data_IF_716894524494
#
_entry.id   IF_716894524494
#
_cell.length_a   1.000
_cell.length_b   1.000
_cell.length_c   1.000
_cell.angle_alpha   90.00
_cell.angle_beta   90.00
_cell.angle_gamma   90.00
#
_symmetry.space_group_name_H-M   'P 1'
#
loop_
_entity.id
_entity.type
_entity.pdbx_description
1 polymer ?
#
# COMPACT_ATOMS: atom_id res chain seq x y z
N UNK A 1 25.85 4.78 -8.72
CA UNK A 1 25.02 5.68 -8.70
C UNK A 1 23.97 5.57 -7.81
N UNK A 2 24.23 4.32 -6.62
CA UNK A 2 23.09 4.02 -5.30
C UNK A 2 23.60 5.09 -4.12
N UNK A 3 24.26 6.08 -4.26
CA UNK A 3 24.46 6.94 -3.49
C UNK A 3 23.82 8.01 -3.38
N UNK A 4 23.51 8.71 -4.56
CA UNK A 4 22.97 9.54 -4.98
C UNK A 4 21.36 10.24 -4.81
N UNK A 5 20.73 9.26 -4.51
CA UNK A 5 19.42 9.90 -4.58
C UNK A 5 18.86 8.91 -3.10
N UNK A 6 19.64 8.51 -2.45
CA UNK A 6 19.55 8.31 -0.94
C UNK A 6 19.07 9.63 0.22
N UNK A 7 20.11 10.18 0.23
CA UNK A 7 20.19 11.21 0.63
C UNK A 7 19.19 12.91 0.87
N UNK A 8 18.12 12.87 -0.23
CA UNK A 8 17.49 13.59 0.07
C UNK A 8 16.40 13.59 0.24
N UNK A 9 15.89 11.97 -0.17
CA UNK A 9 14.72 11.50 0.34
C UNK A 9 14.76 10.96 1.97
N UNK A 10 15.84 10.43 2.44
CA UNK A 10 16.41 10.03 3.96
C UNK A 10 16.20 11.77 4.73
N UNK A 11 16.86 12.07 4.39
CA UNK A 11 16.78 14.16 4.45
C UNK A 11 15.40 14.34 4.69
N UNK A 12 14.39 14.71 4.01
CA UNK A 12 13.00 15.14 4.44
C UNK A 12 11.87 14.14 4.75
N UNK A 13 12.33 12.65 4.80
CA UNK A 13 11.58 11.75 5.93
C UNK A 13 12.39 11.88 7.30
N UNK A 14 13.24 11.99 7.65
CA UNK A 14 14.24 12.53 8.97
C UNK A 14 13.82 13.70 9.10
N UNK A 15 13.38 15.16 8.77
CA UNK A 15 13.40 16.17 9.02
C UNK A 15 11.53 16.16 9.46
N UNK A 16 11.09 15.45 8.49
CA UNK A 16 9.49 15.20 8.70
C UNK A 16 8.92 14.79 9.87
N UNK A 17 9.59 13.58 10.32
CA UNK A 17 9.62 12.66 11.71
C UNK A 17 10.38 13.78 12.91
N UNK A 18 11.24 14.97 12.55
CA UNK A 18 11.43 15.62 13.65
C UNK A 18 10.33 16.45 13.83
N UNK A 19 9.65 16.42 13.31
CA UNK A 19 8.17 17.20 14.41
C UNK A 19 8.26 17.41 15.82
N UNK A 20 7.59 18.48 16.36
CA UNK A 20 7.21 18.74 17.94
C UNK A 20 6.49 17.35 18.39
N UNK A 21 6.13 16.75 17.93
CA UNK A 21 6.13 14.34 18.26
C UNK A 21 7.17 14.26 18.57
N UNK A 22 8.17 14.75 18.40
CA UNK A 22 9.99 13.84 18.72
C UNK A 22 9.88 13.83 20.50
N UNK A 23 9.36 15.14 21.21
CA UNK A 23 9.70 15.49 22.31
C UNK A 23 8.45 14.11 22.89
N UNK A 24 7.34 14.31 22.46
CA UNK A 24 6.13 13.04 23.12
C UNK A 24 6.32 11.61 22.91
N UNK A 25 6.93 11.73 22.27
CA UNK A 25 7.42 9.99 21.50
C UNK A 25 7.76 8.94 22.91
N UNK A 26 8.83 9.67 23.31
CA UNK A 26 9.63 9.03 24.58
C UNK A 26 8.64 9.15 26.28
N UNK A 27 7.22 9.71 26.00
CA UNK A 27 6.55 9.68 26.85
C UNK A 27 5.56 8.79 26.78
N UNK A 28 5.17 8.46 25.89
CA UNK A 28 4.42 7.33 25.45
C UNK A 28 4.86 6.26 24.73
N UNK A 29 6.24 5.80 24.60
CA UNK A 29 6.95 4.99 24.39
C UNK A 29 6.54 3.41 25.97
N UNK A 30 6.82 3.88 26.73
CA UNK A 30 6.07 2.57 28.03
C UNK A 30 4.93 2.18 27.41
N UNK A 31 3.80 2.74 27.23
CA UNK A 31 2.67 2.53 26.95
C UNK A 31 2.32 1.55 25.11
N UNK A 32 3.68 1.62 24.89
CA UNK A 32 3.55 1.08 23.21
C UNK A 32 2.95 1.78 22.13
N UNK A 33 3.03 2.96 22.61
CA UNK A 33 2.64 4.15 21.28
C UNK A 33 3.28 4.79 20.74
N UNK A 34 4.76 4.55 20.99
CA UNK A 34 5.48 4.83 20.23
C UNK A 34 6.24 3.73 19.07
N UNK A 35 7.48 4.30 18.30
CA UNK A 35 7.73 3.33 17.42
C UNK A 35 8.90 2.97 17.96
N UNK A 36 9.09 1.56 17.61
CA UNK A 36 10.36 1.20 18.26
C UNK A 36 11.60 1.43 17.24
N UNK A 37 11.56 1.79 15.89
CA UNK A 37 12.59 2.11 14.96
C UNK A 37 12.83 3.19 15.13
N UNK A 38 13.80 3.67 14.57
CA UNK A 38 14.18 5.23 14.32
C UNK A 38 13.80 5.60 13.07
N UNK A 39 13.82 6.94 12.78
CA UNK A 39 13.41 7.53 11.51
C UNK A 39 14.51 7.15 10.27
N UNK A 40 15.93 6.80 10.68
CA UNK A 40 16.61 6.21 9.46
C UNK A 40 16.35 4.49 9.03
N UNK A 41 15.82 3.79 10.08
CA UNK A 41 15.40 2.51 10.39
C UNK A 41 14.30 2.55 9.33
N UNK A 42 12.85 3.10 9.64
CA UNK A 42 11.61 3.57 8.91
C UNK A 42 12.18 3.73 7.56
N UNK A 43 13.24 4.62 7.57
CA UNK A 43 13.22 5.32 5.36
C UNK A 43 13.80 3.97 5.08
N UNK A 44 14.54 3.39 5.38
CA UNK A 44 15.33 2.12 4.60
C UNK A 44 14.65 1.32 4.44
N UNK A 45 13.41 0.80 5.10
CA UNK A 45 12.58 -0.63 5.12
C UNK A 45 12.18 0.06 4.08
N UNK A 46 11.28 1.38 3.86
CA UNK A 46 10.64 2.04 2.94
C UNK A 46 11.02 2.58 1.79
N UNK A 47 12.14 2.45 1.67
CA UNK A 47 12.81 2.38 0.57
C UNK A 47 13.31 0.61 -0.18
N UNK A 48 13.67 0.06 0.74
CA UNK A 48 13.41 -1.68 0.24
C UNK A 48 12.03 -2.34 -0.13
N UNK A 49 11.28 -1.85 0.69
CA UNK A 49 9.40 -1.88 0.42
C UNK A 49 9.21 -1.71 -0.94
N UNK A 50 9.96 -0.16 -1.60
CA UNK A 50 9.79 0.50 -2.55
C UNK A 50 10.05 -0.55 -4.06
N UNK A 51 11.52 -0.94 -3.51
CA UNK A 51 12.12 -1.74 -4.43
C UNK A 51 11.66 -3.19 -4.69
N UNK A 52 11.28 -3.84 -3.86
CA UNK A 52 10.26 -5.16 -3.71
C UNK A 52 9.10 -5.00 -4.38
N UNK A 53 8.76 -3.78 -4.03
CA UNK A 53 7.36 -3.66 -4.91
C UNK A 53 7.54 -3.42 -6.42
N UNK A 54 8.77 -2.81 -6.75
CA UNK A 54 9.29 -2.45 -8.16
C UNK A 54 9.48 -3.79 -8.75
N UNK A 55 9.80 -4.95 -8.27
CA UNK A 55 10.28 -5.98 -8.52
C UNK A 55 8.72 -7.15 -8.41
N UNK A 56 8.24 -7.10 -8.50
CA UNK A 56 6.46 -7.46 -8.39
C UNK A 56 6.41 -7.93 -9.65
N UNK A 57 6.32 -6.67 -10.79
CA UNK A 57 5.64 -6.89 -11.86
C UNK A 57 5.76 -8.40 -12.84
N UNK A 58 6.90 -9.09 -12.63
CA UNK A 58 6.96 -10.31 -13.50
C UNK A 58 5.65 -11.26 -12.83
N UNK A 59 5.56 -11.68 -11.37
CA UNK A 59 4.44 -12.08 -10.66
C UNK A 59 3.76 -11.97 -10.61
N UNK A 60 3.40 -10.30 -10.85
CA UNK A 60 1.76 -10.14 -11.36
C UNK A 60 1.77 -10.32 -12.50
N UNK A 61 2.32 -10.34 -13.49
CA UNK A 61 2.15 -10.57 -15.00
C UNK A 61 1.94 -12.09 -15.29
N UNK A 62 2.57 -12.52 -14.72
CA UNK A 62 2.57 -14.51 -14.75
C UNK A 62 1.35 -15.25 -13.80
N UNK A 63 0.68 -14.46 -12.88
CA UNK A 63 -0.78 -15.11 -11.92
C UNK A 63 -1.47 -15.69 -12.76
N UNK A 64 -1.42 -17.24 -12.77
CA UNK A 64 -2.60 -17.51 -13.54
C UNK A 64 -4.00 -18.17 -12.80
N UNK A 65 -4.31 -17.76 -11.08
CA UNK A 65 -5.31 -17.49 -10.53
C UNK A 65 -5.85 -16.27 -10.58
N UNK A 66 -7.41 -15.99 -10.58
CA UNK A 66 -8.26 -14.74 -10.43
C UNK A 66 -7.49 -14.26 -9.32
N UNK A 67 -7.84 -13.20 -9.26
CA UNK A 67 -7.18 -12.23 -7.95
C UNK A 67 -8.34 -10.67 -8.10
N UNK A 68 -8.59 -10.48 -6.98
CA UNK A 68 -9.47 -9.37 -6.77
C UNK A 68 -8.75 -8.24 -5.89
N UNK A 69 -8.87 -7.11 -6.62
CA UNK A 69 -8.45 -6.04 -5.49
C UNK A 69 -9.51 -5.32 -5.36
N UNK A 70 -10.05 -4.99 -3.63
CA UNK A 70 -10.28 -3.71 -3.22
C UNK A 70 -9.42 -2.42 -2.83
N UNK A 71 -9.79 -1.68 -3.67
CA UNK A 71 -8.84 -0.41 -3.17
C UNK A 71 -9.09 0.54 -2.74
N UNK A 72 -8.64 1.24 -1.14
CA UNK A 72 -8.62 2.59 -1.07
C UNK A 72 -8.58 3.48 -1.97
N UNK A 73 -9.89 4.84 -2.07
CA UNK A 73 -9.24 5.74 -2.60
C UNK A 73 -9.29 7.34 -1.57
N UNK A 74 -9.56 7.07 -0.50
CA UNK A 74 -9.00 7.95 0.33
C UNK A 74 -7.64 8.39 0.46
N UNK A 75 -7.84 9.99 0.51
CA UNK A 75 -6.32 10.69 0.85
C UNK A 75 -6.18 10.26 2.31
N UNK A 76 -5.09 10.99 2.75
CA UNK A 76 -4.34 10.63 3.45
C UNK A 76 -4.07 12.40 3.77
N UNK A 77 -3.61 12.86 5.06
CA UNK A 77 -3.11 13.92 5.67
C UNK A 77 -1.59 13.74 5.10
N UNK A 78 -1.04 12.77 4.18
CA UNK A 78 0.31 13.05 3.83
C UNK A 78 0.56 13.20 2.35
N UNK A 79 -0.79 12.79 1.75
CA UNK A 79 -1.21 13.14 0.27
C UNK A 79 -1.15 14.46 -0.23
N UNK A 80 0.28 15.27 -0.59
CA UNK A 80 0.25 16.27 -1.16
C UNK A 80 0.15 16.81 -2.44
N UNK A 81 -1.07 16.19 -3.51
CA UNK A 81 -1.43 16.60 -4.06
C UNK A 81 -1.78 15.16 -5.31
N UNK A 82 -2.02 14.36 -4.64
CA UNK A 82 -2.59 13.08 -5.84
C UNK A 82 -1.45 11.88 -5.85
N UNK A 83 -0.59 11.79 -4.92
CA UNK A 83 0.56 10.31 -5.06
C UNK A 83 -0.04 9.63 -4.84
N UNK A 84 -1.29 9.51 -3.98
CA UNK A 84 -1.74 8.15 -3.63
C UNK A 84 -2.51 7.36 -4.68
N UNK A 85 -3.31 8.31 -5.53
CA UNK A 85 -3.55 7.91 -6.72
C UNK A 85 -2.74 7.91 -7.60
N UNK A 86 -1.38 8.21 -7.84
CA UNK A 86 -0.44 8.28 -8.82
C UNK A 86 -0.15 6.70 -8.19
N UNK A 87 0.02 6.69 -7.30
CA UNK A 87 0.77 5.10 -6.74
C UNK A 87 -0.46 4.57 -7.27
N UNK A 88 -1.42 4.18 -6.84
CA UNK A 88 -2.86 3.08 -7.34
C UNK A 88 -2.86 3.16 -8.96
N UNK A 89 -2.54 3.75 -9.77
CA UNK A 89 -2.27 3.70 -10.85
C UNK A 89 -1.21 2.73 -11.95
N UNK A 90 0.20 2.56 -10.98
CA UNK A 90 1.27 1.86 -10.79
C UNK A 90 0.80 0.53 -11.19
N UNK A 91 -0.97 -0.04 -10.59
CA UNK A 91 -1.33 -1.33 -10.83
C UNK A 91 -1.95 -1.89 -12.39
N UNK A 92 -2.27 -0.27 -12.69
CA UNK A 92 -3.13 -0.49 -14.15
C UNK A 92 -2.56 -1.18 -15.55
N UNK A 93 -1.15 -1.11 -15.91
CA UNK A 93 -0.49 -1.83 -16.58
C UNK A 93 -0.75 -2.83 -16.25
N UNK A 94 -0.60 -3.82 -15.69
CA UNK A 94 -0.69 -4.85 -15.37
C UNK A 94 -2.14 -6.08 -15.13
N UNK A 95 -3.62 -4.82 -14.86
CA UNK A 95 -4.71 -5.13 -14.73
C UNK A 95 -4.78 -4.87 -16.67
N UNK A 96 -4.30 -4.32 -17.24
CA UNK A 96 -4.71 -4.35 -18.96
C UNK A 96 -4.00 -5.72 -19.40
N UNK A 97 -2.92 -6.28 -18.93
CA UNK A 97 -2.24 -7.08 -19.33
C UNK A 97 -2.32 -8.62 -18.90
N UNK A 98 -2.77 -8.92 -17.61
CA UNK A 98 -3.40 -10.08 -16.79
C UNK A 98 -5.06 -9.94 -16.75
N UNK A 99 -5.42 -10.82 -17.71
CA UNK A 99 -6.90 -10.87 -17.05
C UNK A 99 -7.64 -11.75 -15.40
N UNK A 100 -6.81 -12.21 -15.28
CA UNK A 100 -6.77 -13.15 -13.62
C UNK A 100 -6.67 -11.72 -13.14
N UNK A 101 -6.10 -10.68 -13.03
CA UNK A 101 -6.06 -9.34 -12.53
C UNK A 101 -7.09 -8.55 -12.85
N UNK A 102 -8.23 -8.08 -11.43
CA UNK A 102 -9.10 -7.23 -11.94
C UNK A 102 -9.63 -5.97 -10.08
N UNK A 103 -9.61 -4.88 -10.00
CA UNK A 103 -10.13 -3.99 -9.05
C UNK A 103 -11.67 -4.22 -9.13
N UNK A 104 -11.82 -4.96 -8.35
CA UNK A 104 -13.73 -5.09 -8.01
C UNK A 104 -14.03 -3.86 -7.40
N UNK A 105 -13.52 -3.14 -6.55
CA UNK A 105 -14.24 -1.73 -5.78
C UNK A 105 -12.86 -0.91 -5.71
N UNK A 106 -13.46 0.36 -5.49
CA UNK A 106 -12.56 1.68 -4.98
C UNK A 106 -13.23 1.97 -3.73
N UNK A 107 -12.96 2.13 -2.61
CA UNK A 107 -13.84 2.61 -1.45
C UNK A 107 -13.13 3.87 -1.26
N UNK A 108 -14.17 4.17 -0.25
CA UNK A 108 -13.56 5.92 0.01
C UNK A 108 -12.83 5.96 1.95
N UNK A 109 -12.72 4.75 2.17
CA UNK A 109 -12.23 4.29 3.07
C UNK A 109 -10.65 3.98 3.12
N UNK A 110 -9.95 5.06 4.04
CA UNK A 110 -8.36 4.33 3.93
C UNK A 110 -7.99 2.97 3.81
N UNK A 111 -6.83 2.30 3.67
CA UNK A 111 -6.70 0.95 4.04
C UNK A 111 -7.00 0.21 5.35
N UNK A 112 -6.34 1.11 6.62
CA UNK A 112 -7.08 0.57 7.89
C UNK A 112 -8.42 0.24 8.55
N UNK A 113 -9.34 0.78 7.47
CA UNK A 113 -10.46 1.06 8.32
C UNK A 113 -11.13 0.20 6.71
N UNK A 114 -11.16 -0.27 5.59
CA UNK A 114 -11.73 -0.94 4.75
C UNK A 114 -12.75 -2.28 5.19
N UNK A 115 -12.34 -3.01 6.16
CA UNK A 115 -12.65 -4.41 6.64
C UNK A 115 -13.57 -3.73 7.69
N UNK A 116 -13.37 -2.55 8.50
CA UNK A 116 -14.57 -1.62 9.41
C UNK A 116 -16.13 -1.28 8.55
N UNK A 117 -15.22 -0.60 7.62
CA UNK A 117 -16.56 0.33 6.79
C UNK A 117 -16.71 -0.12 5.60
N UNK A 118 -16.13 -1.18 5.09
CA UNK A 118 -16.55 -1.28 3.28
C UNK A 118 -16.45 -2.77 3.01
N UNK A 119 -16.73 -3.41 4.45
CA UNK A 119 -17.03 -5.33 4.53
C UNK A 119 -18.06 -5.61 3.44
N UNK A 120 -19.00 -5.10 2.95
CA UNK A 120 -19.55 -5.60 1.98
C UNK A 120 -18.59 -5.38 0.71
N UNK A 121 -18.44 -4.56 -0.16
CA UNK A 121 -17.19 -4.61 -1.00
C UNK A 121 -16.35 -5.79 -0.94
N UNK A 122 -15.52 -6.04 0.29
CA UNK A 122 -14.84 -7.14 0.49
C UNK A 122 -15.44 -8.24 -0.35
N UNK A 123 -16.87 -8.34 0.60
CA UNK A 123 -17.95 -9.66 0.42
C UNK A 123 -17.66 -10.05 -1.00
N UNK A 124 -18.64 -9.06 -2.02
CA UNK A 124 -18.26 -9.14 -3.23
C UNK A 124 -17.23 -9.32 -3.96
N UNK A 125 -16.08 -8.94 -3.59
CA UNK A 125 -15.49 -9.23 -3.92
C UNK A 125 -14.83 -11.11 -3.95
N UNK A 126 -15.33 -11.21 -2.84
CA UNK A 126 -15.01 -12.78 -2.65
C UNK A 126 -15.78 -13.37 -3.16
N UNK A 127 -17.34 -13.08 -3.34
CA UNK A 127 -18.15 -14.08 -4.24
C UNK A 127 -18.12 -13.82 -5.34
N UNK A 128 -17.25 -12.62 -6.24
CA UNK A 128 -16.87 -12.71 -7.33
C UNK A 128 -15.89 -14.04 -7.80
N UNK A 129 -15.09 -14.08 -6.91
CA UNK A 129 -13.87 -15.31 -7.37
C UNK A 129 -14.18 -16.71 -7.16
N UNK A 130 -15.20 -16.75 -6.11
CA UNK A 130 -15.70 -18.02 -6.00
C UNK A 130 -16.46 -18.43 -7.29
N UNK A 131 -17.30 -17.74 -7.53
CA UNK A 131 -17.85 -17.95 -9.04
C UNK A 131 -17.26 -18.48 -9.99
N UNK A 132 -15.87 -17.53 -10.08
CA UNK A 132 -14.71 -17.82 -11.09
C UNK A 132 -14.41 -19.36 -10.91
N UNK A 133 -14.29 -19.71 -9.98
CA UNK A 133 -13.75 -21.02 -9.18
C UNK A 133 -14.70 -22.05 -9.96
N UNK A 134 -15.78 -21.71 -9.37
CA UNK A 134 -16.94 -22.64 -9.81
C UNK A 134 -16.56 -22.56 -11.70
N UNK A 135 -16.93 -21.94 -12.09
CA UNK A 135 -17.23 -22.25 -13.28
C UNK A 135 -16.04 -22.94 -14.13
N UNK A 136 -14.93 -22.94 -13.21
CA UNK A 136 -13.70 -23.62 -13.81
C UNK A 136 -13.46 -25.02 -13.50
N UNK A 137 -14.43 -25.69 -12.98
CA UNK A 137 -14.58 -27.21 -12.37
C UNK A 137 -15.34 -27.28 -13.16
N UNK A 138 -16.61 -26.60 -13.97
CA UNK A 138 -17.41 -27.37 -14.53
C UNK A 138 -17.20 -27.60 -15.99
#
# INVERSE_FOLDING_TARGET
MRNQLKVPILLSFCNQLRSATATLLPLVAPMGLAARMSADQHAEIQIEAHELHAALGPILDSMSRPVRYVAASAETVYDKGGELEQMRRTLDPYLDRNPNLKVSARVTSDHGKILRKDSPAVADAVREIVALLEYKES
#
